data_IF_773369055562
#
_entry.id   IF_773369055562
#
_cell.length_a   1.000
_cell.length_b   1.000
_cell.length_c   1.000
_cell.angle_alpha   90.00
_cell.angle_beta   90.00
_cell.angle_gamma   90.00
#
_symmetry.space_group_name_H-M   'P 1'
#
loop_
_entity.id
_entity.type
_entity.pdbx_description
1 polymer ?
#
# COMPACT_ATOMS: atom_id res chain seq x y z
N UNK A 1 -34.60 -11.82 75.42
CA UNK A 1 -34.20 -10.51 74.90
C UNK A 1 -34.11 -11.41 73.00
N UNK A 2 -35.05 -11.09 72.41
CA UNK A 2 -34.94 -11.95 71.09
C UNK A 2 -33.66 -11.23 70.20
N UNK A 3 -32.71 -12.52 69.75
CA UNK A 3 -32.39 -12.11 68.52
C UNK A 3 -32.89 -12.59 67.30
N UNK A 4 -33.30 -11.36 66.41
CA UNK A 4 -33.66 -11.45 64.76
C UNK A 4 -32.16 -12.27 64.27
N UNK A 5 -32.90 -13.28 63.12
CA UNK A 5 -31.86 -13.33 62.08
C UNK A 5 -32.11 -12.15 60.99
N UNK A 6 -30.72 -12.14 60.47
CA UNK A 6 -30.32 -10.72 59.24
C UNK A 6 -30.94 -12.05 58.06
N UNK A 7 -31.37 -11.61 56.89
CA UNK A 7 -31.81 -12.13 55.43
C UNK A 7 -30.03 -12.43 54.89
N UNK A 8 -29.96 -13.36 54.42
CA UNK A 8 -29.28 -13.84 53.73
C UNK A 8 -28.83 -12.66 51.92
N UNK A 9 -28.05 -12.12 51.67
CA UNK A 9 -27.85 -11.59 50.65
C UNK A 9 -27.76 -12.52 49.24
N UNK A 10 -28.82 -12.66 48.15
CA UNK A 10 -28.58 -13.55 47.19
C UNK A 10 -27.41 -13.05 46.38
N UNK A 11 -26.53 -13.98 46.62
CA UNK A 11 -25.16 -13.77 45.29
C UNK A 11 -25.53 -14.31 44.17
N UNK A 12 -26.33 -14.54 43.61
CA UNK A 12 -26.98 -15.25 42.57
C UNK A 12 -27.33 -14.47 41.26
N UNK A 13 -27.46 -13.04 41.48
CA UNK A 13 -28.14 -12.27 40.27
C UNK A 13 -27.17 -11.56 39.52
N UNK A 14 -26.10 -11.33 39.88
CA UNK A 14 -24.72 -10.91 38.73
C UNK A 14 -23.83 -11.90 38.41
N UNK A 15 -24.39 -13.26 37.89
CA UNK A 15 -23.88 -14.06 37.20
C UNK A 15 -24.39 -13.95 36.03
N UNK A 16 -25.86 -13.95 36.13
CA UNK A 16 -26.44 -14.00 34.75
C UNK A 16 -26.38 -12.95 33.56
N UNK A 17 -26.84 -11.84 34.42
CA UNK A 17 -26.31 -10.49 33.50
C UNK A 17 -24.91 -10.26 32.85
N UNK A 18 -23.79 -11.03 33.31
CA UNK A 18 -22.26 -11.10 31.88
C UNK A 18 -22.89 -11.73 31.20
N UNK A 19 -23.63 -13.29 31.56
CA UNK A 19 -23.52 -14.05 30.40
C UNK A 19 -24.68 -13.59 29.51
N UNK A 20 -25.49 -12.57 29.07
CA UNK A 20 -26.50 -12.27 28.69
C UNK A 20 -25.57 -11.21 27.36
N UNK A 21 -24.90 -10.24 27.59
CA UNK A 21 -24.31 -9.33 27.00
C UNK A 21 -22.77 -10.13 26.39
N UNK A 22 -22.62 -11.18 26.62
CA UNK A 22 -21.35 -11.81 25.43
C UNK A 22 -22.41 -12.55 24.65
N UNK A 23 -23.73 -13.17 24.65
CA UNK A 23 -24.21 -13.34 23.56
C UNK A 23 -24.50 -12.39 22.31
N UNK A 24 -24.51 -11.12 22.73
CA UNK A 24 -25.26 -10.33 22.09
C UNK A 24 -24.35 -9.84 20.69
N UNK A 25 -23.04 -9.43 21.25
CA UNK A 25 -22.18 -8.86 20.47
C UNK A 25 -21.90 -9.73 19.02
N UNK A 26 -21.85 -11.42 19.48
CA UNK A 26 -21.53 -12.23 18.15
C UNK A 26 -22.73 -12.54 16.94
N UNK A 27 -23.82 -11.72 17.27
CA UNK A 27 -24.96 -11.64 16.36
C UNK A 27 -25.29 -10.46 15.70
N UNK A 28 -23.58 -9.14 15.53
CA UNK A 28 -23.32 -8.37 14.10
C UNK A 28 -23.94 -9.09 12.94
N UNK A 29 -24.39 -9.07 11.91
CA UNK A 29 -24.32 -9.78 10.68
C UNK A 29 -22.86 -8.90 10.40
N UNK A 30 -21.84 -9.21 10.28
CA UNK A 30 -20.84 -9.25 9.38
C UNK A 30 -21.35 -8.98 8.21
N UNK A 31 -21.80 -7.59 7.92
CA UNK A 31 -21.96 -6.53 6.74
C UNK A 31 -20.92 -7.38 6.07
N UNK A 32 -20.91 -7.85 5.03
CA UNK A 32 -20.21 -8.64 3.94
C UNK A 32 -19.28 -6.86 3.43
N UNK A 33 -18.82 -6.51 4.10
CA UNK A 33 -17.22 -5.93 3.74
C UNK A 33 -16.81 -7.10 3.10
N UNK A 34 -16.93 -7.01 2.11
CA UNK A 34 -16.24 -7.86 0.53
C UNK A 34 -14.99 -7.62 1.56
N UNK A 35 -14.39 -8.70 2.18
CA UNK A 35 -12.93 -8.36 2.39
C UNK A 35 -12.09 -7.84 1.33
N UNK A 36 -11.86 -6.73 1.15
CA UNK A 36 -11.70 -5.62 -0.34
C UNK A 36 -10.56 -6.82 -1.14
N UNK A 37 -11.01 -7.85 -2.00
CA UNK A 37 -10.15 -8.70 -2.83
C UNK A 37 -8.88 -7.80 -3.65
N UNK A 38 -8.86 -6.39 -3.20
CA UNK A 38 -7.45 -5.29 -3.06
C UNK A 38 -6.45 -6.25 -3.42
N UNK A 39 -6.49 -7.09 -2.16
CA UNK A 39 -5.38 -7.45 -1.32
C UNK A 39 -4.81 -9.01 -1.69
N UNK A 40 -5.14 -9.44 -3.04
CA UNK A 40 -4.49 -10.73 -3.19
C UNK A 40 -3.72 -10.58 -4.65
N UNK A 41 -2.95 -11.79 -4.67
CA UNK A 41 -1.54 -11.37 -5.46
C UNK A 41 -2.47 -11.57 -7.55
N UNK A 42 -4.00 -11.90 -7.37
CA UNK A 42 -4.78 -11.59 -8.64
C UNK A 42 -4.69 -10.80 -9.15
N UNK A 43 -4.97 -9.22 -8.01
CA UNK A 43 -5.05 -8.04 -8.39
C UNK A 43 -3.73 -7.72 -9.11
N UNK A 44 -2.54 -7.72 -8.28
CA UNK A 44 -1.08 -7.72 -9.05
C UNK A 44 -1.19 -8.16 -10.27
N UNK A 45 -1.39 -9.48 -10.32
CA UNK A 45 -1.67 -9.79 -11.90
C UNK A 45 -2.53 -9.52 -12.93
N UNK A 46 -3.61 -9.01 -12.28
CA UNK A 46 -4.44 -8.28 -13.43
C UNK A 46 -3.85 -6.91 -13.49
N UNK A 47 -3.71 -6.38 -12.91
CA UNK A 47 -3.27 -5.01 -13.46
C UNK A 47 -1.88 -5.12 -14.00
N UNK A 48 -0.85 -5.61 -13.55
CA UNK A 48 0.39 -5.66 -14.38
C UNK A 48 0.17 -6.54 -15.73
N UNK A 49 -0.61 -7.19 -16.24
CA UNK A 49 -0.96 -7.85 -17.03
C UNK A 49 -1.73 -7.02 -17.84
N UNK A 50 -2.67 -6.05 -17.44
CA UNK A 50 -3.47 -5.13 -18.21
C UNK A 50 -2.35 -4.01 -18.75
N UNK A 51 -0.89 -3.36 -18.04
CA UNK A 51 -0.20 -2.69 -18.15
C UNK A 51 1.22 -2.98 -19.21
N UNK A 52 1.20 -3.93 -19.45
CA UNK A 52 2.69 -4.73 -20.19
C UNK A 52 2.22 -5.89 -20.88
N UNK A 53 2.18 -5.20 -22.36
CA UNK A 53 2.21 -6.19 -23.57
C UNK A 53 3.43 -6.48 -23.83
N UNK A 54 4.20 -7.42 -22.46
CA UNK A 54 5.18 -8.36 -23.05
C UNK A 54 4.96 -9.97 -23.42
N UNK A 55 6.25 -10.01 -23.84
CA UNK A 55 6.84 -11.63 -24.21
C UNK A 55 6.33 -12.69 -23.40
N UNK A 56 5.13 -13.20 -23.72
CA UNK A 56 4.44 -14.22 -22.93
C UNK A 56 5.26 -15.04 -21.41
N UNK A 57 6.37 -15.27 -21.75
CA UNK A 57 7.19 -16.04 -20.26
C UNK A 57 7.66 -15.36 -19.86
N UNK A 58 8.31 -14.18 -19.97
CA UNK A 58 8.94 -12.67 -19.29
C UNK A 58 7.28 -12.33 -18.48
N UNK A 59 6.19 -12.26 -19.39
CA UNK A 59 5.03 -11.65 -18.44
C UNK A 59 4.75 -12.38 -17.09
N UNK A 60 4.58 -13.89 -17.30
CA UNK A 60 4.24 -14.40 -16.06
C UNK A 60 5.23 -14.91 -14.93
N UNK A 61 6.65 -14.65 -15.55
CA UNK A 61 7.30 -14.39 -14.63
C UNK A 61 7.19 -13.14 -13.61
N UNK A 62 6.92 -11.81 -14.38
CA UNK A 62 6.54 -10.57 -13.84
C UNK A 62 5.25 -10.91 -12.83
N UNK A 63 4.15 -10.99 -13.50
CA UNK A 63 2.77 -10.85 -12.89
C UNK A 63 2.48 -12.43 -12.67
N UNK A 64 2.71 -13.30 -12.87
CA UNK A 64 1.95 -14.69 -11.65
C UNK A 64 0.82 -14.60 -10.59
N UNK A 65 -0.07 -14.73 -10.13
CA UNK A 65 -0.37 -14.45 -9.18
C UNK A 65 0.44 -15.08 -7.49
N UNK A 66 0.77 -15.87 -8.00
CA UNK A 66 1.11 -17.06 -6.92
C UNK A 66 2.70 -16.46 -6.63
N UNK A 67 3.60 -16.55 -7.67
CA UNK A 67 5.37 -17.13 -8.00
C UNK A 67 5.94 -15.54 -8.72
N UNK A 68 4.86 -14.86 -9.28
CA UNK A 68 5.28 -13.24 -9.59
C UNK A 68 6.02 -12.45 -9.72
N UNK A 69 7.25 -11.43 -9.73
CA UNK A 69 7.90 -10.87 -9.17
C UNK A 69 7.73 -9.61 -8.78
N UNK A 70 6.37 -9.54 -9.88
CA UNK A 70 5.60 -8.51 -8.57
C UNK A 70 4.49 -9.06 -7.33
N UNK A 71 4.45 -10.23 -7.10
CA UNK A 71 4.21 -10.76 -5.81
C UNK A 71 5.43 -11.26 -4.52
N UNK A 72 6.52 -10.53 -4.97
CA UNK A 72 7.30 -10.95 -3.99
C UNK A 72 7.79 -10.30 -2.71
N UNK A 73 6.82 -8.94 -2.30
CA UNK A 73 6.79 -8.67 -1.60
C UNK A 73 6.26 -8.99 -0.52
N UNK A 74 4.82 -9.81 -0.82
CA UNK A 74 3.78 -10.52 -0.48
C UNK A 74 4.42 -12.20 0.37
N UNK A 75 6.32 -11.94 0.59
CA UNK A 75 6.15 -13.49 1.09
C UNK A 75 7.45 -12.76 2.21
N UNK A 76 7.54 -13.57 3.65
CA UNK A 76 8.08 -13.26 4.29
C UNK A 76 9.76 -13.39 3.67
N UNK A 77 10.96 -12.68 3.99
CA UNK A 77 10.43 -11.13 5.72
C UNK A 77 9.59 -9.99 5.02
N UNK A 78 9.68 -10.02 3.76
CA UNK A 78 9.17 -8.74 2.92
C UNK A 78 7.55 -8.25 3.54
N UNK A 79 6.61 -9.34 3.18
CA UNK A 79 5.34 -9.44 4.14
C UNK A 79 5.18 -8.60 5.29
N UNK A 80 5.77 -8.26 5.98
CA UNK A 80 5.61 -7.47 7.94
C UNK A 80 6.40 -5.86 7.60
N UNK A 81 6.72 -5.66 6.68
CA UNK A 81 7.19 -4.11 6.42
C UNK A 81 6.61 -3.38 5.71
N UNK A 82 5.98 -2.77 6.40
CA UNK A 82 4.89 -1.58 6.04
C UNK A 82 5.45 -0.68 4.94
N UNK A 83 6.71 -0.16 4.24
CA UNK A 83 7.21 0.39 3.75
C UNK A 83 7.30 -0.24 2.46
N UNK A 84 7.23 -1.50 2.31
CA UNK A 84 7.57 -2.50 0.93
C UNK A 84 5.79 -2.13 0.64
N UNK A 85 4.71 -2.38 1.05
CA UNK A 85 3.47 -2.41 1.26
C UNK A 85 2.47 -0.89 1.09
N UNK A 86 3.52 0.09 0.99
CA UNK A 86 2.85 1.33 1.46
C UNK A 86 1.63 1.74 2.84
N UNK A 87 1.89 0.93 3.37
CA UNK A 87 0.72 0.50 4.48
C UNK A 87 1.34 1.86 5.95
N UNK A 88 0.37 2.30 6.40
CA UNK A 88 0.39 3.49 7.59
C UNK A 88 0.57 4.63 7.27
N UNK A 89 0.82 5.05 5.79
CA UNK A 89 0.87 6.39 5.20
C UNK A 89 -0.52 7.15 4.98
N UNK A 90 -1.79 6.77 5.23
CA UNK A 90 -2.68 7.64 5.12
C UNK A 90 -3.03 8.36 6.24
N UNK A 91 -4.01 8.98 6.21
CA UNK A 91 -3.95 10.44 7.74
C UNK A 91 -5.28 11.13 7.35
N UNK A 92 -6.15 11.09 8.29
CA UNK A 92 -7.34 12.24 8.19
C UNK A 92 -7.25 13.32 9.23
N UNK A 93 -6.98 14.55 8.73
CA UNK A 93 -7.34 16.02 9.93
C UNK A 93 -8.19 15.63 10.77
N UNK A 94 -7.98 16.42 12.32
CA UNK A 94 -9.14 15.76 13.11
C UNK A 94 -10.09 16.72 13.04
N UNK A 95 -10.14 17.35 11.95
CA UNK A 95 -11.72 18.10 11.44
C UNK A 95 -12.74 17.19 10.36
N UNK A 96 -12.14 15.95 10.01
CA UNK A 96 -12.58 14.94 9.15
C UNK A 96 -12.99 13.71 9.94
N UNK A 97 -11.86 13.58 11.17
CA UNK A 97 -11.73 12.32 12.37
C UNK A 97 -10.58 12.97 12.94
N UNK A 98 -11.26 13.67 14.16
CA UNK A 98 -10.93 13.33 15.45
C UNK A 98 -10.04 12.64 16.19
N UNK A 99 -10.60 11.28 16.26
CA UNK A 99 -9.42 10.33 16.84
C UNK A 99 -8.94 9.23 15.57
N UNK A 100 -8.65 9.76 14.47
CA UNK A 100 -7.62 8.57 13.10
C UNK A 100 -6.10 8.69 14.22
N UNK A 101 -5.62 7.52 14.04
CA UNK A 101 -4.89 6.69 15.11
C UNK A 101 -3.11 7.12 14.53
N UNK A 102 -2.97 7.81 13.28
CA UNK A 102 -2.38 8.47 12.51
C UNK A 102 -1.82 9.91 12.46
N UNK A 103 -0.52 10.79 12.88
CA UNK A 103 -0.69 11.80 12.55
C UNK A 103 0.12 11.86 11.40
N UNK A 104 -0.30 13.47 11.20
CA UNK A 104 0.44 13.61 9.86
C UNK A 104 1.74 13.29 9.44
N UNK A 105 2.78 13.81 9.94
CA UNK A 105 4.16 13.30 10.04
C UNK A 105 4.42 11.91 10.20
N UNK A 106 3.45 11.19 10.78
CA UNK A 106 4.17 9.55 10.72
C UNK A 106 3.40 9.36 9.18
N UNK A 107 2.58 9.49 9.07
CA UNK A 107 1.67 9.30 7.15
C UNK A 107 2.95 9.77 6.32
N UNK A 108 3.50 11.23 6.25
CA UNK A 108 4.01 11.32 5.93
C UNK A 108 5.79 10.53 5.41
N UNK A 109 5.82 9.92 6.72
CA UNK A 109 7.13 9.58 7.33
C UNK A 109 7.01 7.79 6.27
N UNK A 110 6.34 7.18 6.20
CA UNK A 110 5.65 6.55 5.83
C UNK A 110 5.64 6.15 4.16
N UNK A 111 5.08 7.21 3.57
CA UNK A 111 4.40 7.83 2.54
C UNK A 111 6.39 7.87 1.42
N UNK A 112 7.00 8.56 1.87
CA UNK A 112 7.96 8.94 1.43
C UNK A 112 9.31 7.64 1.24
N UNK A 113 9.15 6.84 2.91
CA UNK A 113 10.04 5.33 3.16
C UNK A 113 9.58 4.44 1.61
N UNK A 114 7.84 4.44 1.05
CA UNK A 114 7.17 3.78 0.55
C UNK A 114 8.12 4.46 -1.35
N UNK A 115 7.79 5.73 -1.18
CA UNK A 115 8.23 5.89 -2.66
C UNK A 115 9.44 5.95 -2.71
N UNK A 116 10.61 6.05 -1.89
CA UNK A 116 12.23 6.24 -1.95
C UNK A 116 12.10 4.85 -2.37
N UNK A 117 11.80 4.06 -1.94
CA UNK A 117 11.94 2.59 -2.19
C UNK A 117 11.64 1.98 -3.32
N UNK A 118 10.86 2.29 -3.69
CA UNK A 118 9.93 1.81 -5.65
C UNK A 118 10.89 2.78 -6.09
N UNK A 119 11.55 3.82 -5.73
CA UNK A 119 12.74 4.52 -6.93
C UNK A 119 14.13 4.09 -6.82
N UNK A 120 14.41 3.81 -5.49
CA UNK A 120 15.91 2.70 -5.28
C UNK A 120 15.36 1.44 -6.22
N UNK A 121 14.74 0.38 -6.27
CA UNK A 121 14.28 -0.32 -6.92
C UNK A 121 14.36 0.18 -8.30
N UNK A 122 13.66 0.99 -9.29
CA UNK A 122 13.78 0.88 -10.75
C UNK A 122 15.39 1.24 -10.91
N UNK A 123 15.65 2.19 -10.32
CA UNK A 123 17.21 2.78 -10.70
C UNK A 123 17.98 1.52 -10.30
N UNK A 124 18.01 0.15 -9.82
CA UNK A 124 18.46 -0.80 -9.29
C UNK A 124 18.34 -1.68 -10.54
N UNK A 125 16.83 -1.85 -10.98
CA UNK A 125 16.36 -2.67 -12.31
C UNK A 125 17.12 -1.79 -13.53
N UNK A 126 17.08 -0.65 -14.04
CA UNK A 126 18.10 -0.14 -14.64
C UNK A 126 19.58 -0.44 -14.82
N UNK A 127 20.33 -0.54 -13.64
CA UNK A 127 21.33 -0.71 -13.27
C UNK A 127 21.72 -2.36 -13.79
N UNK A 128 20.60 -3.17 -13.42
CA UNK A 128 20.88 -4.43 -13.52
C UNK A 128 20.72 -4.70 -14.98
N UNK A 129 19.77 -3.98 -16.01
CA UNK A 129 19.57 -4.44 -17.31
C UNK A 129 20.80 -3.95 -18.36
N UNK A 130 22.05 -3.48 -17.12
CA UNK A 130 22.97 -2.90 -18.38
C UNK A 130 23.78 -4.73 -18.44
N UNK A 131 23.76 -5.42 -18.07
CA UNK A 131 24.14 -6.91 -17.77
C UNK A 131 23.02 -7.68 -19.18
N UNK A 132 22.31 -7.21 -19.48
CA UNK A 132 21.18 -7.98 -20.57
C UNK A 132 22.13 -7.87 -22.16
N UNK A 133 23.22 -6.84 -21.96
CA UNK A 133 24.06 -6.43 -23.24
C UNK A 133 25.07 -6.63 -23.30
N UNK A 134 25.89 -7.01 -24.12
CA UNK A 134 27.29 -6.94 -24.47
C UNK A 134 28.29 -5.73 -24.11
N UNK A 135 29.31 -5.63 -24.90
CA UNK A 135 30.01 -4.37 -24.92
C UNK A 135 29.76 -3.56 -25.63
N UNK A 136 29.31 -4.69 -27.02
CA UNK A 136 28.87 -3.83 -28.57
C UNK A 136 27.68 -3.60 -28.50
N UNK A 137 26.79 -3.82 -27.33
CA UNK A 137 25.03 -3.74 -27.04
C UNK A 137 24.37 -4.56 -27.74
N UNK A 138 24.91 -5.65 -28.10
CA UNK A 138 24.69 -6.76 -28.23
C UNK A 138 23.37 -7.38 -27.04
N UNK A 139 22.32 -8.16 -27.02
CA UNK A 139 21.67 -9.02 -26.29
C UNK A 139 22.69 -10.30 -26.12
N UNK A 140 22.68 -10.34 -24.46
CA UNK A 140 23.22 -11.57 -24.08
C UNK A 140 22.19 -12.81 -23.95
N UNK A 141 22.24 -13.52 -24.85
CA UNK A 141 21.32 -15.10 -24.95
C UNK A 141 21.38 -16.09 -22.94
N UNK A 142 23.03 -15.56 -22.81
CA UNK A 142 22.97 -16.00 -21.22
C UNK A 142 22.46 -15.56 -20.60
N UNK A 143 22.13 -14.19 -20.34
CA UNK A 143 21.65 -13.34 -19.12
C UNK A 143 20.19 -13.40 -19.43
N UNK A 144 19.49 -13.13 -21.07
CA UNK A 144 18.49 -12.86 -21.53
C UNK A 144 17.52 -14.56 -21.21
N UNK A 145 17.73 -15.64 -21.34
CA UNK A 145 16.71 -16.99 -22.00
C UNK A 145 15.39 -16.71 -21.09
N UNK A 146 14.75 -17.32 -21.96
CA UNK A 146 13.19 -17.76 -21.75
C UNK A 146 13.06 -18.96 -20.66
N UNK A 147 13.59 -19.96 -20.91
CA UNK A 147 13.64 -21.46 -20.33
C UNK A 147 14.04 -21.43 -18.78
N UNK A 148 14.93 -20.94 -18.25
CA UNK A 148 15.56 -20.93 -17.17
C UNK A 148 14.25 -19.50 -16.33
N UNK A 149 13.79 -20.05 -15.24
CA UNK A 149 13.28 -19.26 -14.63
C UNK A 149 14.00 -18.53 -13.33
N UNK A 150 13.24 -18.31 -12.95
CA UNK A 150 13.93 -16.61 -11.92
C UNK A 150 13.23 -17.21 -10.47
N UNK A 151 13.97 -16.96 -9.70
CA UNK A 151 14.27 -16.72 -8.24
C UNK A 151 13.83 -15.25 -7.59
N UNK A 152 13.06 -14.98 -6.79
CA UNK A 152 13.25 -13.90 -6.01
C UNK A 152 13.43 -13.64 -4.40
N UNK A 153 14.84 -14.19 -4.58
CA UNK A 153 15.36 -14.48 -2.96
C UNK A 153 16.03 -13.03 -3.21
N UNK A 154 16.13 -12.11 -3.53
CA UNK A 154 17.49 -11.20 -3.64
C UNK A 154 19.07 -11.33 -3.74
N UNK A 155 19.13 -12.85 -3.96
CA UNK A 155 20.53 -12.86 -4.74
C UNK A 155 20.74 -12.76 -6.03
N UNK A 156 22.28 -11.92 -6.13
CA UNK A 156 22.49 -12.14 -7.31
C UNK A 156 22.62 -13.51 -8.14
N UNK A 157 22.10 -12.94 -10.01
CA UNK A 157 21.89 -14.53 -10.85
C UNK A 157 22.27 -13.59 -11.79
N UNK A 158 21.40 -14.34 -13.13
CA UNK A 158 20.86 -13.55 -14.21
C UNK A 158 20.93 -12.15 -14.32
N UNK A 159 21.05 -11.38 -15.73
CA UNK A 159 20.05 -9.61 -15.51
C UNK A 159 19.07 -9.61 -15.62
N UNK A 160 18.27 -10.82 -16.34
CA UNK A 160 16.70 -10.96 -16.47
C UNK A 160 16.36 -10.69 -15.29
N UNK A 161 16.85 -11.72 -14.27
CA UNK A 161 15.93 -12.03 -12.91
C UNK A 161 16.35 -10.89 -12.07
N UNK A 162 17.65 -10.36 -12.19
CA UNK A 162 17.37 -8.68 -11.55
C UNK A 162 16.67 -7.84 -11.77
N UNK A 163 16.79 -7.66 -12.64
CA UNK A 163 15.54 -6.29 -13.24
C UNK A 163 14.45 -6.74 -13.20
N UNK A 164 13.64 -8.14 -13.41
CA UNK A 164 12.44 -8.13 -12.86
C UNK A 164 12.29 -7.98 -11.46
N UNK A 165 13.31 -9.30 -10.69
CA UNK A 165 13.21 -8.98 -8.95
C UNK A 165 12.79 -7.20 -8.58
N UNK A 166 13.67 -6.56 -8.99
CA UNK A 166 13.65 -5.28 -8.99
C UNK A 166 12.78 -4.05 -9.20
N UNK A 167 11.91 -4.48 -10.70
CA UNK A 167 10.85 -4.26 -11.11
C UNK A 167 9.60 -4.64 -10.50
N UNK A 168 9.57 -5.82 -10.15
CA UNK A 168 8.56 -6.43 -9.39
C UNK A 168 7.77 -5.92 -8.02
N UNK A 169 9.64 -5.55 -7.14
CA UNK A 169 8.84 -5.44 -5.83
C UNK A 169 8.86 -4.22 -5.78
N UNK A 170 9.30 -3.89 -7.02
CA UNK A 170 9.40 -1.85 -6.92
C UNK A 170 7.92 -1.83 -7.20
N UNK A 171 7.48 -1.92 -8.28
CA UNK A 171 5.92 -1.65 -8.89
C UNK A 171 4.77 -2.31 -7.84
N UNK A 172 4.94 -3.03 -7.33
CA UNK A 172 4.25 -3.59 -6.17
C UNK A 172 3.91 -3.01 -5.37
N UNK A 173 4.67 -2.48 -4.66
CA UNK A 173 4.29 -0.47 -4.01
C UNK A 173 3.87 0.02 -4.95
N UNK A 174 3.95 0.53 -6.05
CA UNK A 174 2.93 1.12 -6.47
C UNK A 174 1.58 0.72 -6.11
N UNK A 175 1.06 0.17 -7.26
CA UNK A 175 0.33 -1.43 -7.03
C UNK A 175 -1.12 -1.02 -5.47
N UNK A 176 0.11 -1.56 -4.46
CA UNK A 176 0.10 -1.05 -2.97
C UNK A 176 -0.49 0.16 -2.61
N UNK A 177 0.33 1.02 -2.92
CA UNK A 177 -0.37 2.29 -2.86
C UNK A 177 -1.28 3.08 -3.43
N UNK A 178 -1.87 2.41 -4.31
CA UNK A 178 -3.49 3.10 -4.85
C UNK A 178 -4.62 1.72 -4.03
N UNK A 179 -4.17 0.34 -3.71
CA UNK A 179 -5.46 -0.38 -2.47
C UNK A 179 -5.02 -0.06 -1.19
N UNK A 180 -4.24 0.47 -0.85
CA UNK A 180 -3.98 0.58 0.84
C UNK A 180 -4.24 2.18 1.25
N UNK A 181 -4.21 2.97 0.49
CA UNK A 181 -4.27 4.00 0.67
C UNK A 181 -5.94 4.82 1.06
N UNK A 182 -6.01 5.49 1.53
CA UNK A 182 -6.85 6.83 1.38
C UNK A 182 -6.97 7.47 -0.02
N UNK A 183 -6.36 7.57 -0.79
CA UNK A 183 -6.13 8.28 -2.21
C UNK A 183 -6.93 7.57 -2.54
N UNK A 184 -8.20 8.71 -3.64
CA UNK A 184 -8.86 7.93 -4.68
C UNK A 184 -8.51 9.29 -5.94
N UNK A 185 -8.39 8.77 -6.93
CA UNK A 185 -8.26 9.67 -8.23
C UNK A 185 -9.61 10.20 -8.28
N UNK A 186 -10.40 10.05 -7.88
CA UNK A 186 -11.88 10.81 -7.67
C UNK A 186 -12.76 10.92 -6.69
N UNK A 187 -13.15 12.00 -5.62
CA UNK A 187 -13.80 11.89 -4.68
C UNK A 187 -15.15 11.94 -5.27
N UNK A 188 -16.13 11.40 -4.61
CA UNK A 188 -17.40 11.13 -4.70
C UNK A 188 -18.05 12.36 -3.93
N UNK A 189 -19.32 12.57 -4.44
CA UNK A 189 -19.75 13.85 -3.84
C UNK A 189 -20.39 13.31 -2.76
N UNK A 190 -20.25 14.31 -1.51
CA UNK A 190 -20.64 14.40 -0.28
C UNK A 190 -19.58 14.56 1.11
N UNK A 191 -19.73 14.93 1.60
CA UNK A 191 -18.21 15.15 2.67
C UNK A 191 -17.26 14.23 2.54
N UNK A 192 -15.70 14.76 2.85
CA UNK A 192 -15.07 13.96 2.87
C UNK A 192 -14.53 13.22 4.38
N UNK A 193 -14.44 12.22 4.43
CA UNK A 193 -14.44 11.47 6.07
C UNK A 193 -14.26 9.48 5.12
N UNK A 194 -14.04 9.05 6.35
CA UNK A 194 -13.81 7.47 6.26
C UNK A 194 -14.64 6.77 4.82
N UNK A 195 -15.59 6.95 4.78
CA UNK A 195 -16.27 6.80 3.46
C UNK A 195 -16.10 6.94 2.51
N UNK A 196 -15.36 8.52 2.33
CA UNK A 196 -15.33 9.00 0.92
C UNK A 196 -14.27 10.03 1.22
N UNK A 197 -12.84 8.97 1.10
CA UNK A 197 -11.71 10.05 0.90
C UNK A 197 -10.78 11.25 0.14
N UNK A 198 -10.77 11.73 0.32
CA UNK A 198 -9.30 13.02 -0.45
C UNK A 198 -9.11 12.19 -1.58
N UNK A 199 -8.89 13.34 -2.68
CA UNK A 199 -8.15 13.18 -3.23
C UNK A 199 -7.09 14.01 -3.47
N UNK A 200 -5.83 13.18 -4.16
CA UNK A 200 -4.65 14.29 -4.37
C UNK A 200 -4.88 15.74 -4.98
N UNK A 201 -4.00 16.32 -4.10
CA UNK A 201 -4.59 17.93 -4.38
C UNK A 201 -5.59 18.86 -4.15
N UNK A 202 -6.42 17.98 -3.20
CA UNK A 202 -7.84 18.58 -2.49
C UNK A 202 -6.90 19.05 -1.38
N UNK A 203 -5.77 19.62 -1.35
CA UNK A 203 -5.15 19.90 -0.01
C UNK A 203 -5.86 21.30 -0.14
N UNK A 204 -7.11 22.06 0.45
CA UNK A 204 -6.94 23.77 0.65
C UNK A 204 -5.65 23.76 1.50
N UNK A 205 -4.87 24.81 0.89
CA UNK A 205 -3.68 24.74 2.13
C UNK A 205 -4.84 25.68 3.31
N UNK A 206 -4.21 25.89 4.59
CA UNK A 206 -4.93 26.66 5.66
C UNK A 206 -5.34 28.30 5.44
N UNK A 207 -6.31 28.63 5.56
CA UNK A 207 -6.58 29.93 5.35
C UNK A 207 -5.78 30.54 5.11
N UNK A 208 -4.56 30.92 4.58
CA UNK A 208 -3.42 32.09 4.85
C UNK A 208 -4.27 33.79 5.27
N UNK A 209 -4.27 34.50 5.57
CA UNK A 209 -4.93 35.76 5.74
C UNK A 209 -3.94 36.32 4.48
N UNK A 210 -5.30 36.99 3.83
CA UNK A 210 -4.79 37.24 2.81
C UNK A 210 -3.79 38.41 2.34
N UNK A 211 -2.20 38.34 2.31
CA UNK A 211 -1.45 39.52 2.04
C UNK A 211 -1.76 40.29 0.70
N UNK A 212 -1.35 41.44 0.38
CA UNK A 212 -1.71 42.01 -0.75
C UNK A 212 -1.04 41.55 -1.77
N UNK A 213 -0.98 41.48 -2.92
CA UNK A 213 -0.26 40.85 -4.11
C UNK A 213 0.99 41.68 -4.14
N UNK A 214 2.36 40.81 -4.05
CA UNK A 214 3.60 41.62 -4.32
C UNK A 214 3.69 42.01 -6.08
N UNK A 215 4.27 42.81 -6.58
CA UNK A 215 4.13 43.07 -8.03
C UNK A 215 5.24 42.10 -8.36
N UNK A 216 4.96 41.64 -9.74
CA UNK A 216 5.57 41.02 -10.54
C UNK A 216 6.67 41.79 -11.03
N UNK A 217 8.01 41.07 -11.01
CA UNK A 217 9.42 41.21 -11.23
C UNK A 217 9.37 40.22 -12.60
N UNK A 218 9.43 40.66 -13.45
CA UNK A 218 9.49 40.05 -15.18
C UNK A 218 10.88 39.67 -15.17
N UNK A 219 11.33 38.22 -15.13
CA UNK A 219 12.48 37.76 -15.95
C UNK A 219 13.09 36.79 -15.42
N UNK A 220 12.30 36.16 -17.13
CA UNK A 220 13.12 34.48 -17.44
C UNK A 220 12.33 34.59 -18.67
N UNK A 221 13.11 34.93 -19.40
CA UNK A 221 13.30 34.60 -21.62
C UNK A 221 14.05 33.73 -21.44
N UNK A 222 14.04 32.42 -21.67
CA UNK A 222 14.87 31.47 -22.60
C UNK A 222 14.62 31.71 -23.63
N UNK A 223 15.90 32.31 -24.36
CA UNK A 223 16.21 32.21 -26.03
C UNK A 223 16.55 30.71 -26.30
N UNK A 224 16.26 30.49 -28.38
CA UNK A 224 15.95 29.18 -28.68
C UNK A 224 17.09 28.17 -28.22
#
# INVERSE_FOLDING_TARGET
>A
MSRHPIPGSPRSARAVLAAGLAAALAVLPSGTAHAAHAFTGGNHEDITRAALPWEPVTLTAMADAHDGAINANDRRPYFDVGPLHCDNADYFAPRYSAGYPRTRDEATTELLACVRTSVTRFRNAVRAADGLVDADGRVRADQSDLSTPCAWDGKPGRAKCAVLEQLGRGWHQIEDFYAHSNWSDRATAGPIGLANPPRPGAYEPPAVPRHPPLQRHEGCRLDP
#
